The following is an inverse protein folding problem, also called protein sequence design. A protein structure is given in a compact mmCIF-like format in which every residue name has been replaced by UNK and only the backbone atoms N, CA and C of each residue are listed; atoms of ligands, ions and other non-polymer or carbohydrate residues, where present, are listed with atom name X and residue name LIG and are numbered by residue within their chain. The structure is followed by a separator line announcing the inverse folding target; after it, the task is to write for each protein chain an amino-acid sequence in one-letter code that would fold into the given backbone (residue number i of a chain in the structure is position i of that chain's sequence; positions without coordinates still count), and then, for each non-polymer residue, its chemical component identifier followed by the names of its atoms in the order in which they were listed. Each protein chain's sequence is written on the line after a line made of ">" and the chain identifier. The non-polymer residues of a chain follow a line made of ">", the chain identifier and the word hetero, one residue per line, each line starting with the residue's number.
data_IF_530329839753
#
_entry.id   IF_530329839753
#
_cell.length_a   1.000
_cell.length_b   1.000
_cell.length_c   1.000
_cell.angle_alpha   90.00
_cell.angle_beta   90.00
_cell.angle_gamma   90.00
#
_symmetry.space_group_name_H-M   'P 1'
#
loop_
_entity.id
_entity.type
_entity.pdbx_description
1 polymer ?
#
# COMPACT_ATOMS: atom_id res chain seq x y z
N UNK A 1 7.00 -3.42 20.93
CA UNK A 1 6.09 -2.48 20.92
C UNK A 1 6.86 -2.30 18.74
N UNK A 2 6.12 -2.66 17.79
CA UNK A 2 6.15 -2.34 16.88
C UNK A 2 6.03 -0.26 16.62
N UNK A 3 7.11 0.05 15.98
CA UNK A 3 7.02 1.26 15.48
C UNK A 3 7.20 1.05 14.14
N UNK A 4 5.86 1.72 14.01
CA UNK A 4 4.90 1.42 12.33
C UNK A 4 5.93 2.68 11.51
N UNK A 5 6.70 2.81 10.97
CA UNK A 5 7.72 4.54 10.34
C UNK A 5 7.56 4.88 9.16
N UNK A 6 7.00 3.67 8.42
CA UNK A 6 6.81 3.28 7.17
C UNK A 6 5.24 3.67 6.25
N UNK A 7 4.47 4.59 5.98
CA UNK A 7 3.43 4.54 4.82
C UNK A 7 3.61 4.83 4.18
N UNK A 8 2.57 4.13 2.95
CA UNK A 8 2.14 3.93 1.63
C UNK A 8 0.53 4.43 1.85
N UNK A 9 -0.36 5.24 0.93
CA UNK A 9 -1.24 5.29 0.76
C UNK A 9 -1.69 5.37 -1.15
N UNK A 10 -2.94 5.26 -1.55
CA UNK A 10 -3.38 5.04 -2.75
C UNK A 10 -4.57 5.13 -2.87
N UNK A 11 -5.21 5.35 -4.03
CA UNK A 11 -7.04 5.37 -4.38
C UNK A 11 -6.46 4.37 -5.64
N UNK A 12 -7.53 3.49 -6.15
CA UNK A 12 -7.84 2.69 -6.94
C UNK A 12 -8.88 2.23 -7.44
N UNK A 13 -9.14 1.81 -8.41
CA UNK A 13 -10.75 2.21 -9.11
C UNK A 13 -11.66 0.45 -8.79
N UNK A 14 -11.36 -0.07 -7.99
CA UNK A 14 -11.92 -1.64 -7.64
C UNK A 14 -11.31 -1.44 -6.51
N UNK A 15 -12.17 -2.80 -5.71
CA UNK A 15 -11.95 -3.38 -4.40
C UNK A 15 -11.00 -4.37 -4.76
N UNK A 16 -11.11 -5.05 -5.64
CA UNK A 16 -10.18 -6.36 -6.46
C UNK A 16 -8.61 -6.14 -6.77
N UNK A 17 -8.61 -4.65 -7.13
CA UNK A 17 -7.51 -4.04 -7.07
C UNK A 17 -7.00 -3.82 -5.59
N UNK A 18 -7.76 -3.63 -4.71
CA UNK A 18 -7.25 -2.52 -3.61
C UNK A 18 -6.53 -4.12 -2.46
N UNK A 19 -7.39 -5.47 -2.62
CA UNK A 19 -7.18 -6.98 -2.57
C UNK A 19 -5.65 -6.91 -3.27
N UNK A 20 -5.70 -7.25 -4.51
CA UNK A 20 -4.43 -7.44 -5.15
C UNK A 20 -3.29 -6.58 -4.55
N UNK A 21 -3.32 -5.92 -4.43
CA UNK A 21 -1.97 -4.56 -3.32
C UNK A 21 -1.74 -5.04 -1.96
N UNK A 22 -3.12 -4.86 -1.61
CA UNK A 22 -3.31 -5.35 0.17
C UNK A 22 -1.90 -6.76 0.04
N UNK A 23 -2.46 -7.89 -0.60
CA UNK A 23 -1.71 -9.15 -0.79
C UNK A 23 -0.28 -8.73 -1.13
N UNK A 24 -0.07 -8.41 -1.92
CA UNK A 24 1.33 -7.65 -2.72
C UNK A 24 1.99 -7.16 -1.64
N UNK A 25 1.74 -6.28 -0.55
CA UNK A 25 2.46 -5.73 0.28
C UNK A 25 2.61 -6.61 1.36
N UNK A 26 1.27 -7.65 1.67
CA UNK A 26 2.22 -8.87 2.64
C UNK A 26 3.17 -9.79 2.02
N UNK A 27 3.69 -9.64 0.85
CA UNK A 27 4.20 -10.40 0.17
C UNK A 27 6.12 -9.88 0.79
N UNK A 28 6.34 -8.65 0.81
CA UNK A 28 6.94 -7.83 1.40
C UNK A 28 7.38 -7.58 2.93
N UNK A 29 6.30 -7.23 3.64
CA UNK A 29 6.10 -7.66 4.77
C UNK A 29 4.77 -8.24 5.58
N UNK A 30 4.93 -9.48 5.84
CA UNK A 30 3.40 -10.46 6.18
C UNK A 30 2.94 -9.52 7.37
N UNK A 31 3.83 -8.59 8.43
CA UNK A 31 3.28 -8.25 9.43
C UNK A 31 2.39 -6.20 9.68
N UNK A 32 2.46 -5.85 8.06
CA UNK A 32 2.35 -4.86 7.42
C UNK A 32 0.65 -4.84 7.86
N UNK A 33 0.39 -3.90 8.59
CA UNK A 33 -1.27 -3.05 8.89
C UNK A 33 -1.85 -2.41 7.39
N UNK A 34 -2.89 -3.15 6.99
CA UNK A 34 -3.33 -2.48 5.75
C UNK A 34 -4.81 -2.33 5.97
N UNK A 35 -5.27 -1.20 5.93
CA UNK A 35 -6.45 -0.89 5.84
C UNK A 35 -7.20 -0.60 4.22
N UNK A 36 -8.59 -0.87 4.39
CA UNK A 36 -8.70 -0.64 2.75
C UNK A 36 -10.15 -0.01 3.75
N UNK A 37 -10.53 1.27 2.50
CA UNK A 37 -12.02 1.07 2.44
C UNK A 37 -12.56 2.27 1.33
N UNK A 38 -13.41 2.95 0.88
CA UNK A 38 -14.30 3.18 0.36
C UNK A 38 -13.83 4.93 -0.04
N UNK A 39 -13.65 5.18 -0.75
CA UNK A 39 -13.65 6.79 -0.71
C UNK A 39 -15.22 7.74 -0.30
N UNK A 40 -15.28 8.78 0.12
CA UNK A 40 -16.20 9.32 0.78
C UNK A 40 -16.38 10.39 -1.06
N UNK A 41 -15.44 10.86 -1.29
CA UNK A 41 -15.68 11.54 -2.38
C UNK A 41 -15.77 11.55 -3.82
N UNK A 42 -15.35 10.18 -4.09
CA UNK A 42 -15.32 9.45 -5.34
C UNK A 42 -15.36 8.00 -5.69
N UNK A 43 -15.94 7.39 -6.99
CA UNK A 43 -15.79 5.82 -6.90
C UNK A 43 -14.89 4.90 -6.95
N UNK A 44 -13.68 5.70 -5.97
CA UNK A 44 -12.74 4.80 -5.56
C UNK A 44 -12.29 3.97 -3.77
N UNK A 45 -11.61 3.38 -4.26
CA UNK A 45 -10.74 2.37 -2.75
C UNK A 45 -9.63 2.88 -2.51
N UNK A 46 -9.65 3.65 -1.04
CA UNK A 46 -8.36 3.87 -0.60
C UNK A 46 -7.62 2.89 0.16
N UNK A 47 -6.27 2.78 0.18
CA UNK A 47 -5.84 1.86 0.62
C UNK A 47 -4.78 2.83 1.48
N UNK A 48 -4.62 2.33 2.69
CA UNK A 48 -3.34 2.53 3.71
C UNK A 48 -2.61 1.46 4.60
N UNK A 49 -1.44 1.48 4.03
CA UNK A 49 -0.29 0.60 4.75
C UNK A 49 0.71 1.15 5.64
N UNK A 50 1.20 0.11 6.39
CA UNK A 50 1.72 0.41 7.71
C UNK A 50 2.75 -0.43 7.97
N UNK A 51 3.91 -0.14 7.25
CA UNK A 51 4.96 -1.00 7.09
C UNK A 51 5.65 -1.64 8.82
N UNK A 52 6.25 -2.68 9.17
CA UNK A 52 6.96 -3.48 10.54
C UNK A 52 8.29 -3.34 9.75
N UNK A 53 8.74 -2.62 8.88
CA UNK A 53 10.31 -3.05 8.54
C UNK A 53 11.17 -3.13 9.36
N UNK A 54 11.62 -4.32 10.33
CA UNK A 54 12.44 -4.58 11.16
C UNK A 54 13.98 -4.50 11.05
N UNK A 55 13.57 -5.35 9.59
CA UNK A 55 15.23 -5.99 8.98
C UNK A 55 16.05 -5.75 7.58
N UNK A 56 14.89 -4.81 6.89
CA UNK A 56 15.03 -3.76 6.10
C UNK A 56 15.12 -2.80 5.36
N UNK A 57 15.22 -2.02 6.44
CA UNK A 57 15.00 -0.95 6.72
C UNK A 57 14.60 0.36 5.35
N UNK A 58 15.14 1.36 5.48
CA UNK A 58 14.83 2.55 4.52
C UNK A 58 14.80 2.04 2.91
N UNK A 59 15.74 1.30 2.66
CA UNK A 59 16.23 1.28 1.56
C UNK A 59 14.83 0.05 0.85
N UNK A 60 14.50 -1.37 1.62
CA UNK A 60 13.81 -1.70 1.56
C UNK A 60 12.17 -1.06 1.08
N UNK A 61 11.76 -0.06 1.57
CA UNK A 61 11.12 0.68 1.85
C UNK A 61 10.83 1.43 0.51
N UNK A 62 12.13 2.22 -0.07
CA UNK A 62 12.38 2.96 -0.98
C UNK A 62 11.82 1.35 -2.68
N UNK A 63 12.55 0.68 -2.31
CA UNK A 63 12.20 -0.29 -3.51
C UNK A 63 10.47 -0.49 -3.13
N UNK A 64 10.00 -0.50 -2.63
CA UNK A 64 8.48 -1.01 -2.19
C UNK A 64 7.52 0.32 -2.69
N UNK A 65 8.10 1.07 -2.27
CA UNK A 65 7.10 2.47 -2.83
C UNK A 65 7.49 2.79 -4.53
N UNK A 66 8.64 2.38 -5.33
CA UNK A 66 8.73 2.39 -6.41
C UNK A 66 7.78 1.45 -6.73
N UNK A 67 7.80 0.30 -6.50
CA UNK A 67 6.92 -0.71 -7.26
C UNK A 67 5.42 -0.35 -6.83
N UNK A 68 5.14 -0.28 -5.63
CA UNK A 68 3.87 0.31 -5.72
C UNK A 68 3.49 1.37 -6.38
N UNK A 69 3.97 2.16 -6.25
CA UNK A 69 3.89 3.49 -7.61
C UNK A 69 3.38 2.84 -8.58
N UNK A 70 4.31 2.16 -9.27
CA UNK A 70 4.03 1.85 -11.04
C UNK A 70 2.73 0.96 -10.96
N UNK A 71 2.78 -0.47 -10.32
CA UNK A 71 1.85 -0.99 -10.11
C UNK A 71 -0.13 -0.05 -10.07
N UNK A 72 0.30 0.64 -9.11
CA UNK A 72 -0.94 1.81 -8.79
C UNK A 72 -1.35 2.63 -10.18
N UNK A 73 -0.22 2.90 -10.56
CA UNK A 73 -0.77 3.75 -11.96
C UNK A 73 -1.11 2.78 -13.22
N UNK A 74 -0.28 1.70 -13.09
CA UNK A 74 -0.80 0.83 -14.22
C UNK A 74 -2.00 0.39 -14.11
N UNK A 75 -3.04 0.19 -13.14
CA UNK A 75 -4.56 -0.16 -12.58
C UNK A 75 -4.95 1.12 -12.64
N UNK A 76 -4.59 2.52 -12.96
CA UNK A 76 -5.37 3.42 -13.46
C UNK A 76 -5.58 4.56 -11.53
N UNK A 77 -5.16 4.10 -11.09
CA UNK A 77 -5.35 4.61 -9.67
C UNK A 77 -4.20 6.19 -9.31
N UNK A 78 -4.38 6.37 -8.34
CA UNK A 78 -3.19 7.71 -7.49
C UNK A 78 -2.80 7.12 -6.36
N UNK A 79 -1.54 7.75 -6.32
CA UNK A 79 -1.09 8.01 -5.03
C UNK A 79 -2.08 9.16 -4.16
N UNK A 80 -1.33 8.69 -2.48
CA UNK A 80 -2.49 9.64 -1.52
C UNK A 80 -1.13 10.77 -0.57
#
# INVERSE_FOLDING_TARGET
>A
MSSFSYRLGCAVPSYDNAQALAEGIRLFDEDAFVHIKESQDDDFWEIIALFNLVNGGKLQFAIISLLFANSVKEIGGREL
#
